data_IF_588343549195
#
_entry.id   IF_588343549195
#
_cell.length_a   1.000
_cell.length_b   1.000
_cell.length_c   1.000
_cell.angle_alpha   90.00
_cell.angle_beta   90.00
_cell.angle_gamma   90.00
#
_symmetry.space_group_name_H-M   'P 1'
#
loop_
_entity.id
_entity.type
_entity.pdbx_description
1 polymer ?
#
# COMPACT_ATOMS: atom_id res chain seq x y z
N UNK A 1 16.57 4.15 -0.41
CA UNK A 1 15.30 2.92 -0.19
C UNK A 1 13.94 4.04 -0.37
N UNK A 2 14.22 5.21 0.41
CA UNK A 2 13.57 6.30 0.46
C UNK A 2 13.30 7.04 -1.07
N UNK A 3 14.56 7.38 -1.88
CA UNK A 3 14.55 7.90 -2.62
C UNK A 3 13.67 6.66 -4.04
N UNK A 4 14.29 5.89 -4.09
CA UNK A 4 13.49 4.67 -5.00
C UNK A 4 11.94 4.56 -4.95
N UNK A 5 11.48 4.85 -3.41
CA UNK A 5 10.36 4.51 -3.03
C UNK A 5 9.93 5.83 -3.99
N UNK A 6 9.96 6.96 -3.52
CA UNK A 6 9.20 8.09 -3.90
C UNK A 6 8.77 7.93 -5.22
N UNK A 7 10.02 7.72 -6.20
CA UNK A 7 10.45 8.06 -8.10
C UNK A 7 9.50 6.83 -8.11
N UNK A 8 9.13 6.01 -7.70
CA UNK A 8 8.58 4.92 -8.10
C UNK A 8 6.83 4.89 -7.98
N UNK A 9 6.54 5.68 -6.72
CA UNK A 9 5.03 5.90 -6.25
C UNK A 9 5.09 7.31 -7.44
N UNK A 10 5.96 8.29 -7.30
CA UNK A 10 5.23 9.12 -8.03
C UNK A 10 5.19 9.60 -9.72
N UNK A 11 6.24 8.44 -9.84
CA UNK A 11 5.87 7.61 -11.52
C UNK A 11 4.49 6.77 -11.34
N UNK A 12 3.65 6.17 -10.80
CA UNK A 12 2.29 5.92 -10.66
C UNK A 12 1.51 6.82 -10.72
N UNK A 13 1.75 7.77 -9.85
CA UNK A 13 0.32 8.93 -9.23
C UNK A 13 0.72 10.03 -10.65
N UNK A 14 1.58 10.03 -11.38
CA UNK A 14 1.86 11.05 -12.66
C UNK A 14 1.06 10.45 -13.64
N UNK A 15 1.38 9.11 -14.03
CA UNK A 15 0.72 8.38 -14.72
C UNK A 15 -1.14 8.09 -14.73
N UNK A 16 -1.17 7.95 -12.99
CA UNK A 16 -2.68 8.36 -12.81
C UNK A 16 -3.31 9.30 -12.93
N UNK A 17 -2.47 10.37 -12.89
CA UNK A 17 -3.10 11.83 -12.99
C UNK A 17 -3.43 12.12 -14.27
N UNK A 18 -2.23 11.26 -15.10
CA UNK A 18 -2.00 12.06 -16.93
C UNK A 18 -3.80 11.45 -17.20
N UNK A 19 -3.96 9.79 -16.98
CA UNK A 19 -4.50 9.21 -17.75
C UNK A 19 -6.09 9.28 -17.03
N UNK A 20 -6.82 10.36 -16.39
CA UNK A 20 -7.46 10.23 -15.57
C UNK A 20 -7.81 12.36 -15.41
N UNK A 21 -6.88 12.84 -16.24
CA UNK A 21 -6.70 14.43 -16.03
C UNK A 21 -8.39 15.27 -16.47
N UNK A 22 -8.58 14.38 -17.46
CA UNK A 22 -10.30 15.06 -18.03
C UNK A 22 -11.38 14.48 -16.48
N UNK A 23 -11.10 13.58 -16.06
CA UNK A 23 -11.94 13.32 -15.15
C UNK A 23 -11.92 14.21 -13.94
N UNK A 24 -10.77 14.32 -13.48
CA UNK A 24 -9.90 15.37 -12.69
C UNK A 24 -9.97 16.74 -13.03
N UNK A 25 -10.78 17.05 -13.72
CA UNK A 25 -10.80 18.96 -14.06
C UNK A 25 -9.25 19.37 -14.55
N UNK A 26 -8.75 18.53 -15.38
CA UNK A 26 -6.75 18.86 -16.10
C UNK A 26 -6.19 19.71 -14.93
N UNK A 27 -5.86 18.90 -13.71
CA UNK A 27 -4.86 19.41 -12.85
C UNK A 27 -3.45 19.64 -13.57
N UNK A 28 -2.86 20.73 -12.93
CA UNK A 28 -1.38 20.66 -13.32
C UNK A 28 -0.72 20.22 -12.20
N UNK A 29 -0.38 18.94 -12.95
CA UNK A 29 0.44 17.80 -12.22
C UNK A 29 1.89 18.07 -11.80
N UNK A 30 2.55 19.59 -12.10
CA UNK A 30 3.56 19.84 -10.98
C UNK A 30 3.48 20.14 -10.00
N UNK A 31 2.12 21.19 -9.47
CA UNK A 31 1.65 21.28 -8.40
C UNK A 31 1.46 20.05 -7.16
N UNK A 32 0.63 19.28 -8.18
CA UNK A 32 0.50 17.89 -7.36
C UNK A 32 1.56 16.59 -6.77
N UNK A 33 2.57 16.78 -8.01
CA UNK A 33 4.12 15.41 -7.31
C UNK A 33 5.15 16.45 -6.83
N UNK A 34 5.51 15.93 -5.36
CA UNK A 34 6.42 16.54 -4.63
C UNK A 34 7.45 15.57 -4.88
N UNK A 35 8.65 16.24 -4.14
CA UNK A 35 9.94 15.28 -4.31
C UNK A 35 9.76 13.69 -2.86
N UNK A 36 8.68 14.37 -2.39
CA UNK A 36 7.64 12.97 -1.00
C UNK A 36 7.12 12.75 -2.08
N UNK A 37 6.56 11.35 -2.22
CA UNK A 37 5.77 10.70 -2.68
C UNK A 37 4.77 10.85 -1.53
N UNK A 38 4.89 10.66 -0.43
CA UNK A 38 3.52 11.14 0.47
C UNK A 38 2.78 12.19 0.61
N UNK A 39 3.54 13.26 0.67
CA UNK A 39 3.17 14.57 0.02
C UNK A 39 2.46 14.25 -1.37
N UNK A 40 2.74 13.83 -2.22
CA UNK A 40 2.13 13.76 -3.62
C UNK A 40 1.00 12.89 -3.42
N UNK A 41 0.86 11.61 -2.48
CA UNK A 41 -0.54 11.07 -2.27
C UNK A 41 -1.96 12.13 -1.36
N UNK A 42 -1.26 12.75 -0.79
CA UNK A 42 -2.23 13.80 -0.18
C UNK A 42 -2.63 14.35 -0.92
N UNK A 43 -2.15 15.74 -1.77
CA UNK A 43 -2.30 16.49 -2.63
C UNK A 43 -3.14 15.93 -4.04
N UNK A 44 -2.75 14.46 -4.09
CA UNK A 44 -3.84 13.47 -4.92
C UNK A 44 -5.38 13.28 -4.22
N UNK A 45 -5.14 13.05 -3.40
CA UNK A 45 -6.57 12.75 -2.46
C UNK A 45 -7.63 13.95 -2.81
N UNK A 46 -6.75 14.64 -2.24
CA UNK A 46 -7.48 16.73 -2.21
C UNK A 46 -8.17 16.74 -3.71
N UNK A 47 -7.18 16.58 -4.29
CA UNK A 47 -7.49 16.99 -5.74
C UNK A 47 -9.14 15.82 -6.14
N UNK A 48 -8.65 14.44 -5.57
CA UNK A 48 -10.00 13.16 -6.16
C UNK A 48 -11.00 13.92 -5.78
N UNK A 49 -10.83 14.30 -4.53
CA UNK A 49 -11.88 14.31 -3.51
C UNK A 49 -12.59 15.78 -3.91
N UNK A 50 -11.92 16.80 -3.94
CA UNK A 50 -12.52 18.40 -5.27
C UNK A 50 -13.50 17.88 -6.32
N UNK A 51 -13.21 16.87 -6.67
CA UNK A 51 -13.98 16.32 -8.02
C UNK A 51 -14.76 15.55 -7.54
N UNK A 52 -15.87 15.58 -6.42
CA UNK A 52 -16.62 14.36 -5.93
C UNK A 52 -16.56 12.80 -6.12
N UNK A 53 -15.40 12.70 -6.06
CA UNK A 53 -14.47 11.62 -6.82
C UNK A 53 -14.21 10.33 -5.41
N UNK A 54 -14.53 8.99 -5.63
CA UNK A 54 -13.34 7.89 -4.93
C UNK A 54 -12.61 7.26 -5.62
N UNK A 55 -11.04 6.91 -4.72
CA UNK A 55 -10.36 6.15 -5.14
C UNK A 55 -10.55 4.51 -4.68
N UNK A 56 -10.13 3.46 -5.73
CA UNK A 56 -9.86 2.16 -5.10
C UNK A 56 -8.70 2.37 -5.12
N UNK A 57 -7.90 1.85 -3.87
CA UNK A 57 -6.41 1.35 -4.26
C UNK A 57 -6.15 0.18 -3.77
N UNK A 58 -5.50 -0.79 -4.97
CA UNK A 58 -4.55 -1.97 -4.34
C UNK A 58 -3.01 -1.88 -4.37
N UNK A 59 -2.50 -2.38 -3.36
CA UNK A 59 -0.97 -2.79 -2.98
C UNK A 59 -0.96 -4.35 -3.14
N UNK A 60 0.04 -4.76 -4.47
CA UNK A 60 0.05 -6.17 -4.23
C UNK A 60 1.49 -6.49 -3.93
N UNK A 61 1.97 -7.57 -3.19
CA UNK A 61 3.24 -7.49 -2.78
C UNK A 61 4.00 -7.16 -2.07
N UNK A 62 3.04 -6.16 -0.95
CA UNK A 62 3.50 -5.98 0.10
C UNK A 62 4.60 -5.67 1.15
N UNK A 63 4.94 -7.35 1.19
CA UNK A 63 6.31 -7.65 2.22
C UNK A 63 7.39 -8.10 1.07
N UNK A 64 7.17 -8.07 -0.39
CA UNK A 64 8.07 -8.29 -1.41
C UNK A 64 9.52 -7.89 -0.59
N UNK A 65 9.99 -6.26 -0.39
CA UNK A 65 11.30 -6.01 0.59
C UNK A 65 11.92 -6.66 1.07
N UNK A 66 10.88 -7.81 2.09
CA UNK A 66 11.28 -8.54 3.73
C UNK A 66 11.53 -9.58 2.81
N UNK A 67 10.76 -10.29 1.90
CA UNK A 67 11.06 -11.51 1.42
C UNK A 67 12.52 -11.71 0.68
N UNK A 68 12.89 -10.42 -0.18
CA UNK A 68 14.26 -10.31 -0.60
C UNK A 68 15.20 -10.19 0.23
N UNK A 69 15.10 -9.84 1.51
CA UNK A 69 16.44 -9.78 2.38
C UNK A 69 16.13 -11.38 2.88
N UNK A 70 15.43 -11.91 3.11
CA UNK A 70 15.34 -13.40 3.61
C UNK A 70 16.52 -14.16 2.22
N UNK A 71 15.55 -14.10 1.49
CA UNK A 71 16.13 -14.61 0.34
C UNK A 71 17.75 -14.52 0.17
N UNK A 72 18.39 -12.81 0.21
CA UNK A 72 19.81 -12.69 0.28
C UNK A 72 20.44 -13.31 1.61
N UNK A 73 19.89 -13.75 1.99
CA UNK A 73 20.99 -14.69 3.53
C UNK A 73 20.37 -13.84 4.71
N UNK A 74 19.54 -13.16 4.68
CA UNK A 74 19.14 -12.71 6.29
C UNK A 74 18.65 -13.87 7.00
N UNK A 75 19.50 -14.04 8.11
CA UNK A 75 19.29 -15.18 9.13
C UNK A 75 17.99 -15.25 10.01
N UNK A 76 16.88 -15.25 9.23
CA UNK A 76 15.75 -14.93 9.63
C UNK A 76 15.46 -13.90 11.44
N UNK A 77 14.30 -13.96 12.10
CA UNK A 77 14.01 -13.10 12.99
C UNK A 77 14.75 -13.07 14.32
N UNK A 78 15.18 -14.45 14.23
CA UNK A 78 15.91 -14.41 15.47
C UNK A 78 17.43 -13.98 15.50
N UNK A 79 17.77 -13.29 14.47
CA UNK A 79 19.36 -12.74 14.43
C UNK A 79 18.98 -11.44 14.72
N UNK A 80 19.21 -10.50 15.83
CA UNK A 80 18.95 -9.20 15.91
C UNK A 80 19.35 -8.29 14.83
N UNK A 81 20.51 -8.18 14.31
CA UNK A 81 20.57 -7.52 12.95
C UNK A 81 19.54 -7.46 11.48
N UNK A 82 19.09 -8.78 11.39
CA UNK A 82 17.74 -9.51 10.91
C UNK A 82 16.81 -8.78 11.21
N UNK A 83 16.08 -8.68 12.73
CA UNK A 83 15.15 -7.73 13.08
C UNK A 83 15.14 -6.41 13.24
N UNK A 84 16.18 -5.60 13.40
CA UNK A 84 16.27 -4.37 13.27
C UNK A 84 16.50 -4.12 11.85
N UNK A 85 16.28 -4.63 11.05
CA UNK A 85 16.02 -4.79 9.20
C UNK A 85 14.62 -4.49 9.12
N UNK A 86 13.60 -5.54 9.58
CA UNK A 86 12.52 -5.81 9.41
C UNK A 86 11.70 -4.60 10.36
N UNK A 87 12.50 -4.06 11.40
CA UNK A 87 11.35 -2.92 11.86
C UNK A 87 11.70 -1.86 11.50
N UNK A 88 12.88 -1.63 10.51
CA UNK A 88 12.96 -0.73 9.90
C UNK A 88 12.25 0.20 8.84
N UNK A 89 12.28 -1.50 7.77
CA UNK A 89 11.46 -1.57 6.98
C UNK A 89 10.20 -1.74 7.35
N UNK A 90 9.52 -1.97 8.04
CA UNK A 90 7.78 -1.74 8.67
C UNK A 90 8.10 -0.28 9.32
N UNK A 91 8.55 0.48 9.68
CA UNK A 91 8.36 1.39 10.03
C UNK A 91 8.49 2.66 8.69
N UNK A 92 9.61 2.46 7.83
CA UNK A 92 9.73 2.82 6.21
C UNK A 92 8.51 3.17 6.12
N UNK A 93 7.93 1.68 5.27
CA UNK A 93 6.16 1.69 5.09
C UNK A 93 5.10 2.24 5.95
N UNK A 94 5.19 1.87 7.04
CA UNK A 94 3.91 2.86 8.10
C UNK A 94 3.76 4.11 7.85
N UNK A 95 5.33 4.63 8.12
CA UNK A 95 5.05 6.26 7.94
C UNK A 95 5.11 7.03 6.49
N UNK A 96 5.81 6.38 5.64
CA UNK A 96 5.67 6.94 4.01
C UNK A 96 4.42 6.74 3.37
N UNK A 97 3.31 5.02 3.30
CA UNK A 97 2.70 5.28 2.94
C UNK A 97 1.37 4.86 3.37
N UNK A 98 1.32 3.46 4.70
CA UNK A 98 0.57 3.49 5.04
C UNK A 98 -0.45 4.53 6.15
N UNK A 99 0.52 5.71 6.88
CA UNK A 99 -0.20 6.87 7.10
C UNK A 99 -0.69 8.03 6.19
N UNK A 100 0.12 7.73 5.16
CA UNK A 100 -1.15 8.52 3.95
C UNK A 100 -2.26 7.80 3.60
N UNK A 101 -2.30 6.35 3.41
CA UNK A 101 -3.30 5.61 3.51
C UNK A 101 -4.55 5.87 4.02
N UNK A 102 -4.05 6.01 5.03
CA UNK A 102 -5.19 5.60 6.25
C UNK A 102 -6.00 7.01 6.07
N UNK A 103 -4.98 8.43 6.16
CA UNK A 103 -5.23 9.61 6.37
C UNK A 103 -6.75 9.27 5.13
N UNK A 104 -6.61 8.84 3.54
CA UNK A 104 -7.11 9.07 2.61
C UNK A 104 -8.48 8.02 2.99
N UNK A 105 -8.07 6.75 3.71
CA UNK A 105 -9.66 6.07 4.29
C UNK A 105 -10.43 6.96 5.39
N UNK A 106 -9.94 7.97 6.30
CA UNK A 106 -11.06 9.03 6.60
C UNK A 106 -11.73 8.45 7.82
N UNK A 107 -12.45 8.71 8.40
CA UNK A 107 -14.12 8.33 8.96
C UNK A 107 -15.32 8.56 7.52
N UNK A 108 -16.51 8.02 8.08
CA UNK A 108 -17.30 7.64 7.27
C UNK A 108 -17.36 9.12 5.61
N UNK A 109 -17.18 10.64 6.51
CA UNK A 109 -17.58 11.13 6.05
C UNK A 109 -16.79 12.42 5.00
N UNK A 110 -15.72 11.69 5.26
CA UNK A 110 -14.21 12.57 4.84
C UNK A 110 -13.61 11.42 3.98
N UNK A 111 -13.47 10.45 4.02
CA UNK A 111 -12.91 9.68 2.83
C UNK A 111 -13.04 9.57 1.68
N UNK A 112 -11.76 9.66 1.06
CA UNK A 112 -11.40 9.55 -0.48
C UNK A 112 -11.43 8.22 -0.85
N UNK A 113 -10.84 7.09 -0.11
CA UNK A 113 -10.37 5.89 -0.60
C UNK A 113 -11.36 5.24 0.47
N UNK A 114 -12.77 4.96 -0.66
CA UNK A 114 -13.52 3.97 -0.24
C UNK A 114 -13.37 2.10 -0.29
N UNK A 115 -11.92 1.72 -1.14
CA UNK A 115 -11.53 0.31 -0.84
C UNK A 115 -10.17 0.45 -0.68
N UNK A 116 -9.99 -0.31 -0.25
CA UNK A 116 -8.03 -0.31 0.09
C UNK A 116 -7.98 -2.05 0.05
N UNK A 117 -7.10 -2.38 -1.02
CA UNK A 117 -6.87 -3.97 -0.89
C UNK A 117 -5.18 -3.94 -0.79
N UNK A 118 -5.07 -4.98 0.12
CA UNK A 118 -3.37 -5.36 0.02
C UNK A 118 -3.06 -6.74 0.12
N UNK A 119 -2.19 -7.38 -0.35
CA UNK A 119 -1.86 -8.38 -1.33
C UNK A 119 -0.29 -8.59 -0.53
N UNK A 120 -0.06 -10.36 -0.87
CA UNK A 120 1.43 -10.50 -0.21
C UNK A 120 1.79 -10.12 1.20
N UNK A 121 1.05 -10.25 2.20
CA UNK A 121 1.54 -10.27 3.10
C UNK A 121 1.73 -11.42 4.11
N UNK A 122 2.70 -11.45 4.50
CA UNK A 122 3.43 -12.53 5.18
C UNK A 122 3.29 -11.93 7.00
N UNK A 123 2.84 -13.07 7.54
CA UNK A 123 2.60 -13.03 8.94
C UNK A 123 3.64 -12.05 9.63
N UNK A 124 5.06 -12.05 9.33
CA UNK A 124 5.57 -11.25 9.73
C UNK A 124 6.02 -9.55 9.21
N UNK A 125 4.70 -9.20 8.20
CA UNK A 125 4.48 -7.88 8.23
C UNK A 125 3.02 -7.34 8.55
N UNK A 126 2.46 -8.30 8.75
CA UNK A 126 1.42 -8.05 9.34
C UNK A 126 0.97 -6.62 10.17
N UNK A 127 2.08 -6.74 11.02
CA UNK A 127 2.41 -5.05 12.23
C UNK A 127 2.47 -4.09 11.69
N UNK A 128 3.26 -4.14 10.39
CA UNK A 128 3.50 -2.73 9.69
C UNK A 128 1.92 -2.39 9.46
N UNK A 129 0.56 -3.15 9.01
CA UNK A 129 -0.51 -2.55 9.01
C UNK A 129 -1.61 -2.38 9.79
N UNK A 130 -0.79 -1.99 11.35
CA UNK A 130 -2.03 -1.59 12.95
C UNK A 130 -1.70 -0.34 12.39
N UNK A 131 -1.47 0.77 12.15
CA UNK A 131 -2.32 1.91 11.69
C UNK A 131 -3.04 1.99 10.62
N UNK A 132 -3.39 0.98 10.28
CA UNK A 132 -4.93 0.78 8.93
C UNK A 132 -5.88 0.59 9.89
N UNK A 133 -6.57 1.71 10.66
CA UNK A 133 -7.75 0.98 11.82
C UNK A 133 -8.89 0.42 10.92
N UNK A 134 -9.10 -0.66 11.00
CA UNK A 134 -10.52 -1.75 10.24
C UNK A 134 -9.60 -2.49 9.28
N UNK A 135 -9.08 -3.00 9.54
CA UNK A 135 -8.56 -4.14 8.07
C UNK A 135 -9.36 -5.37 8.48
N UNK A 136 -9.73 -6.22 7.41
CA UNK A 136 -10.52 -7.42 7.19
C UNK A 136 -9.62 -8.01 6.58
N UNK A 137 -8.75 -9.05 7.57
CA UNK A 137 -8.46 -10.44 6.66
C UNK A 137 -9.03 -11.47 6.41
N UNK A 138 -9.54 -11.21 4.86
CA UNK A 138 -10.08 -12.01 3.88
C UNK A 138 -9.92 -13.17 3.46
N UNK A 139 -8.05 -13.17 3.73
CA UNK A 139 -7.31 -14.77 3.04
C UNK A 139 -8.14 -16.09 3.30
N UNK A 140 -8.52 -15.94 4.61
CA UNK A 140 -9.25 -16.95 5.70
C UNK A 140 -10.38 -17.41 4.95
N UNK A 141 -11.06 -16.49 4.37
CA UNK A 141 -12.49 -16.46 4.18
C UNK A 141 -12.76 -17.57 2.77
N UNK A 142 -13.29 -18.62 3.06
CA UNK A 142 -13.74 -19.55 2.07
C UNK A 142 -13.86 -18.57 1.04
N UNK A 143 -15.24 -17.69 0.59
CA UNK A 143 -15.72 -17.43 -0.27
C UNK A 143 -14.76 -16.29 -0.96
N UNK A 144 -13.34 -16.29 -0.60
CA UNK A 144 -12.77 -15.12 -1.45
C UNK A 144 -11.45 -15.99 -1.56
N UNK A 145 -10.96 -17.36 -1.29
CA UNK A 145 -10.27 -18.22 -1.88
C UNK A 145 -10.19 -18.10 -3.15
N UNK A 146 -10.51 -17.96 -4.38
CA UNK A 146 -10.20 -17.64 -5.53
C UNK A 146 -9.32 -16.39 -5.89
N UNK A 147 -10.01 -15.26 -5.09
CA UNK A 147 -9.31 -13.99 -5.00
C UNK A 147 -7.31 -14.64 -4.70
N UNK A 148 -7.77 -15.30 -3.84
CA UNK A 148 -5.68 -15.71 -3.42
C UNK A 148 -5.09 -16.54 -4.06
N UNK A 149 -5.92 -17.17 -5.13
CA UNK A 149 -5.11 -18.04 -6.23
C UNK A 149 -5.31 -19.01 -5.74
N UNK A 150 -5.56 -19.84 -4.55
CA UNK A 150 -5.85 -21.19 -4.33
C UNK A 150 -7.06 -21.95 -3.57
N UNK A 151 -7.78 -22.78 -4.04
CA UNK A 151 -8.88 -23.33 -3.78
C UNK A 151 -8.37 -24.15 -2.64
N UNK A 152 -8.79 -24.82 -1.65
CA UNK A 152 -9.20 -25.55 -0.59
C UNK A 152 -8.99 -27.16 -0.87
N UNK A 153 -9.28 -27.32 -2.21
CA UNK A 153 -8.98 -28.24 -3.17
C UNK A 153 -7.81 -28.43 -3.76
N UNK A 154 -7.32 -27.42 -3.84
CA UNK A 154 -6.10 -27.46 -4.23
C UNK A 154 -4.69 -27.62 -3.39
N UNK A 155 -5.39 -27.60 -2.04
CA UNK A 155 -4.26 -27.99 -0.71
C UNK A 155 -4.64 -29.51 -0.36
N UNK A 156 -5.77 -29.72 -0.35
CA UNK A 156 -6.03 -31.16 0.06
C UNK A 156 -5.79 -32.61 -1.15
N UNK A 157 -4.60 -31.62 -2.16
CA UNK A 157 -4.35 -33.17 -2.91
C UNK A 157 -2.68 -32.80 -3.08
N UNK A 158 -2.10 -32.22 -1.66
CA UNK A 158 -0.95 -32.36 -1.61
C UNK A 158 -0.39 -32.86 -0.05
#
# INVERSE_FOLDING_TARGET
>A
MEDSFNKEINAGLTFFLEKYAEDLGTPDISKIIDERATVSFLKTFNLVKSQAKSLFIAVDEYDRPGNRYLQNGGIGLWNPTSREHFTSLENFFDINLFSALKRGCGAEFDSVIHKLFITGITPMFQRGLSSITNFRNISIDVQYSGICGFFEKDIQGL
#
